data_IF_875682140141
#
_entry.id   IF_875682140141
#
_cell.length_a   1.000
_cell.length_b   1.000
_cell.length_c   1.000
_cell.angle_alpha   90.00
_cell.angle_beta   90.00
_cell.angle_gamma   90.00
#
_symmetry.space_group_name_H-M   'P 1'
#
loop_
_entity.id
_entity.type
_entity.pdbx_description
1 polymer ?
#
# COMPACT_ATOMS: atom_id res chain seq x y z
N UNK A 1 21.25 4.30 52.43
CA UNK A 1 20.97 3.17 51.30
C UNK A 1 22.13 2.28 51.14
N UNK A 2 21.18 0.96 51.31
CA UNK A 2 22.47 0.03 50.70
C UNK A 2 22.58 -0.61 49.43
N UNK A 3 23.63 -1.36 49.09
CA UNK A 3 23.55 -1.51 47.69
C UNK A 3 23.53 -3.42 47.71
N UNK A 4 22.42 -3.89 47.40
CA UNK A 4 22.47 -5.33 47.36
C UNK A 4 22.85 -6.08 45.85
N UNK A 5 22.97 -7.12 45.81
CA UNK A 5 23.65 -7.94 44.57
C UNK A 5 23.33 -9.30 44.33
N UNK A 6 22.10 -9.94 44.33
CA UNK A 6 22.26 -11.31 43.68
C UNK A 6 22.62 -11.62 41.91
N UNK A 7 23.58 -12.81 42.29
CA UNK A 7 23.46 -13.64 40.66
C UNK A 7 23.12 -14.77 40.53
N UNK A 8 22.71 -14.78 39.17
CA UNK A 8 21.99 -16.23 38.39
C UNK A 8 22.85 -16.72 37.52
N UNK A 9 22.77 -18.45 37.69
CA UNK A 9 22.93 -18.88 36.66
C UNK A 9 21.88 -20.12 36.14
N UNK A 10 21.72 -20.08 35.11
CA UNK A 10 21.02 -20.78 33.64
C UNK A 10 19.55 -20.61 34.38
N UNK A 11 18.98 -19.45 35.32
CA UNK A 11 18.28 -19.10 36.00
C UNK A 11 17.78 -19.35 37.67
N UNK A 12 18.84 -19.78 38.16
CA UNK A 12 19.02 -20.33 39.31
C UNK A 12 19.71 -19.77 40.16
N UNK A 13 19.38 -18.84 41.27
CA UNK A 13 20.06 -17.77 41.87
C UNK A 13 21.47 -18.44 42.53
N UNK A 14 22.58 -17.96 42.65
CA UNK A 14 23.69 -18.64 43.03
C UNK A 14 24.27 -18.30 44.52
N UNK A 15 23.16 -18.03 45.41
CA UNK A 15 22.86 -17.65 46.35
C UNK A 15 21.95 -16.74 46.90
N UNK A 16 21.59 -16.00 48.07
CA UNK A 16 20.82 -15.39 48.60
C UNK A 16 20.90 -14.02 48.85
N UNK A 17 20.35 -12.63 48.11
CA UNK A 17 20.81 -11.76 48.38
C UNK A 17 21.50 -11.15 49.36
N UNK A 18 22.72 -10.52 48.76
CA UNK A 18 23.64 -9.87 49.40
C UNK A 18 23.57 -8.59 49.45
N UNK A 19 24.15 -8.42 50.99
CA UNK A 19 24.25 -6.59 50.74
C UNK A 19 25.93 -6.55 50.57
N UNK A 20 26.47 -5.56 49.86
CA UNK A 20 27.38 -5.74 49.24
C UNK A 20 28.09 -3.89 49.67
N UNK A 21 27.64 -3.32 49.68
CA UNK A 21 28.23 -1.91 50.10
C UNK A 21 26.91 -0.72 50.60
N UNK A 22 27.40 0.25 50.50
CA UNK A 22 26.37 1.35 50.83
C UNK A 22 26.70 1.98 49.81
N UNK A 23 24.83 2.87 49.37
CA UNK A 23 24.94 3.56 48.38
C UNK A 23 23.69 5.14 48.53
N UNK A 24 24.84 5.92 49.44
CA UNK A 24 23.87 6.97 50.38
C UNK A 24 22.85 7.63 49.35
N UNK A 25 23.38 8.39 47.88
CA UNK A 25 23.07 9.04 47.02
C UNK A 25 22.11 8.50 45.82
N UNK A 26 22.51 7.01 45.16
CA UNK A 26 21.89 6.13 44.55
C UNK A 26 20.36 5.42 44.56
N UNK A 27 20.17 5.85 43.76
CA UNK A 27 18.64 4.74 43.09
C UNK A 27 18.84 4.25 42.08
N UNK A 28 18.46 2.82 41.82
CA UNK A 28 18.51 1.92 40.13
C UNK A 28 18.71 0.40 40.25
N UNK A 29 18.52 -0.31 39.37
CA UNK A 29 19.10 -1.39 39.33
C UNK A 29 19.77 -1.30 38.12
N UNK A 30 20.57 -2.45 38.43
CA UNK A 30 21.96 -2.73 36.98
C UNK A 30 21.73 -4.46 36.90
N UNK A 31 21.29 -4.28 35.45
CA UNK A 31 21.15 -5.80 34.90
C UNK A 31 22.31 -6.11 34.44
N UNK A 32 23.35 -6.99 34.75
CA UNK A 32 24.27 -7.53 33.48
C UNK A 32 23.81 -9.21 33.15
N UNK A 33 23.91 -9.63 31.99
CA UNK A 33 23.48 -10.78 31.53
C UNK A 33 24.42 -10.90 30.33
N UNK A 34 24.93 -12.62 30.24
CA UNK A 34 25.44 -13.31 29.05
C UNK A 34 24.75 -14.40 28.86
N UNK A 35 23.67 -14.34 27.26
CA UNK A 35 23.17 -15.39 26.79
C UNK A 35 24.13 -16.86 27.05
N UNK A 36 23.41 -17.67 27.34
CA UNK A 36 23.67 -19.10 27.88
C UNK A 36 24.60 -19.83 26.52
N UNK A 37 25.42 -20.37 25.74
CA UNK A 37 26.20 -20.57 24.87
C UNK A 37 25.21 -21.71 24.36
N UNK A 38 24.75 -22.71 25.75
CA UNK A 38 23.82 -24.38 25.11
C UNK A 38 22.61 -23.74 24.47
N UNK A 39 22.11 -22.76 24.82
CA UNK A 39 20.77 -22.08 24.00
C UNK A 39 21.25 -21.40 23.07
N UNK A 40 22.00 -20.52 22.81
CA UNK A 40 22.17 -19.59 22.23
C UNK A 40 23.39 -19.67 21.17
N UNK A 41 23.85 -20.90 21.31
CA UNK A 41 24.97 -21.53 20.34
C UNK A 41 26.68 -20.95 21.01
N UNK A 42 27.50 -21.61 20.80
CA UNK A 42 28.71 -21.48 20.78
C UNK A 42 29.49 -19.93 20.94
N UNK A 43 28.69 -19.37 20.19
CA UNK A 43 29.00 -17.82 20.15
C UNK A 43 27.72 -16.57 20.00
N UNK A 44 27.18 -16.63 21.16
CA UNK A 44 25.84 -15.75 21.10
C UNK A 44 26.32 -14.06 21.00
N UNK A 45 26.08 -13.78 19.65
CA UNK A 45 25.88 -11.98 19.75
C UNK A 45 24.88 -11.47 19.93
N UNK A 46 25.37 -10.52 20.14
CA UNK A 46 23.73 -8.99 20.32
C UNK A 46 23.86 -8.48 18.78
N UNK A 47 22.44 -8.22 18.37
CA UNK A 47 22.81 -7.46 16.91
C UNK A 47 22.76 -5.76 17.57
N UNK A 48 23.83 -4.83 17.42
CA UNK A 48 23.68 -4.12 17.96
C UNK A 48 22.58 -2.87 17.48
N UNK A 49 22.22 -2.87 16.01
CA UNK A 49 21.26 -2.26 15.53
C UNK A 49 19.42 -2.46 15.69
N UNK A 50 19.63 -3.68 16.49
CA UNK A 50 18.37 -4.05 17.05
C UNK A 50 18.49 -3.61 18.24
N UNK A 51 19.40 -3.54 19.18
CA UNK A 51 19.57 -3.18 20.66
C UNK A 51 19.23 -1.77 20.33
N UNK A 52 19.84 -0.66 20.11
CA UNK A 52 20.11 0.39 19.80
C UNK A 52 18.47 1.07 19.22
N UNK A 53 18.01 0.39 17.95
CA UNK A 53 16.60 0.65 17.53
C UNK A 53 15.34 0.30 18.97
N UNK A 54 15.88 -0.45 19.89
CA UNK A 54 14.94 -0.87 21.16
C UNK A 54 14.84 0.26 21.95
N UNK A 55 16.50 0.94 22.15
CA UNK A 55 16.36 1.86 22.96
C UNK A 55 15.60 3.30 22.52
N UNK A 56 16.08 3.45 21.42
CA UNK A 56 16.00 5.00 20.85
C UNK A 56 14.23 4.83 20.38
N UNK A 57 13.21 3.28 20.38
CA UNK A 57 12.10 3.33 20.74
C UNK A 57 11.50 3.61 22.17
N UNK A 58 11.87 3.24 23.00
CA UNK A 58 11.93 3.75 24.48
C UNK A 58 12.10 4.96 24.76
N UNK A 59 12.71 5.71 24.21
CA UNK A 59 13.30 6.84 24.82
C UNK A 59 11.90 7.64 24.22
N UNK A 60 10.93 8.30 22.84
CA UNK A 60 10.40 8.50 22.44
C UNK A 60 9.36 7.91 22.66
N UNK A 61 8.66 6.38 23.09
CA UNK A 61 7.73 6.36 23.77
C UNK A 61 7.34 6.32 25.19
N UNK A 62 8.06 7.18 25.85
CA UNK A 62 8.18 7.76 27.37
C UNK A 62 8.83 9.05 27.27
N UNK A 63 8.43 9.73 26.64
CA UNK A 63 8.74 11.34 26.55
C UNK A 63 9.57 12.00 28.24
N UNK A 64 10.82 12.40 27.76
CA UNK A 64 10.83 12.73 29.19
C UNK A 64 12.10 11.73 29.51
N UNK A 65 12.28 10.44 28.86
CA UNK A 65 13.02 9.27 29.55
C UNK A 65 14.47 9.73 28.86
N UNK A 66 15.43 9.59 29.62
CA UNK A 66 16.62 10.00 29.09
C UNK A 66 17.41 8.30 28.98
N UNK A 67 17.76 7.80 27.80
CA UNK A 67 18.61 6.71 27.37
C UNK A 67 19.91 6.91 26.83
N UNK A 68 21.20 6.80 27.68
CA UNK A 68 22.73 6.10 27.45
C UNK A 68 22.58 5.57 27.03
N UNK A 69 22.76 4.92 25.52
CA UNK A 69 23.80 4.16 24.42
C UNK A 69 24.86 3.63 24.47
N UNK A 70 25.70 3.14 25.06
CA UNK A 70 27.15 2.69 24.74
C UNK A 70 26.80 1.01 24.32
N UNK A 71 28.23 1.45 22.80
CA UNK A 71 28.35 0.32 22.42
C UNK A 71 29.65 0.07 21.95
N UNK A 72 30.67 -1.07 21.95
CA UNK A 72 32.07 -1.77 21.74
C UNK A 72 31.84 -1.33 20.58
N UNK A 73 32.71 0.07 19.71
CA UNK A 73 33.11 0.20 19.08
C UNK A 73 33.38 -1.11 17.57
N UNK A 74 34.22 -2.57 18.04
CA UNK A 74 34.12 -3.54 17.43
C UNK A 74 33.48 -4.18 16.70
N UNK A 75 32.02 -4.30 17.63
CA UNK A 75 30.61 -4.75 17.56
C UNK A 75 30.32 -3.69 16.14
N UNK A 76 30.74 -2.39 15.71
CA UNK A 76 29.94 -1.62 15.17
C UNK A 76 30.48 -1.30 13.80
N UNK A 77 31.68 -2.69 13.28
CA UNK A 77 33.05 -2.56 12.18
C UNK A 77 32.45 -2.43 10.49
N UNK A 78 31.14 -2.78 10.66
CA UNK A 78 30.43 -2.63 9.25
C UNK A 78 29.08 -1.78 9.48
N UNK A 79 28.80 -1.31 10.45
CA UNK A 79 27.47 -0.43 10.52
C UNK A 79 27.46 0.91 10.89
N UNK A 80 27.63 1.41 9.94
CA UNK A 80 27.90 3.43 10.23
C UNK A 80 26.59 4.18 10.90
N UNK A 81 25.39 3.05 10.64
CA UNK A 81 23.99 3.56 11.33
C UNK A 81 23.67 3.53 12.91
N UNK A 82 24.87 2.83 13.53
CA UNK A 82 24.45 2.83 14.76
C UNK A 82 25.65 3.34 15.45
N UNK A 83 25.32 4.22 16.43
CA UNK A 83 26.62 5.40 17.22
C UNK A 83 27.12 4.60 18.13
N UNK A 84 28.92 4.10 18.22
CA UNK A 84 28.72 3.88 19.51
C UNK A 84 28.77 4.56 20.78
N UNK A 85 28.26 6.00 20.78
CA UNK A 85 28.09 6.58 22.38
C UNK A 85 26.71 7.80 21.91
N UNK A 86 25.65 7.48 22.63
CA UNK A 86 24.44 8.69 22.05
C UNK A 86 23.90 8.76 22.93
N UNK A 87 23.32 10.10 23.63
CA UNK A 87 21.96 10.40 24.64
C UNK A 87 20.58 10.90 23.81
N UNK A 88 19.74 9.08 24.04
CA UNK A 88 18.41 9.77 23.35
C UNK A 88 17.30 10.04 24.61
N UNK A 89 17.28 11.47 24.03
CA UNK A 89 16.10 12.19 25.07
C UNK A 89 15.32 12.98 24.09
N UNK A 90 13.83 12.30 24.39
CA UNK A 90 12.55 12.94 23.14
C UNK A 90 11.46 13.39 24.64
N UNK A 91 11.88 14.94 24.86
CA UNK A 91 10.79 15.83 26.19
C UNK A 91 9.43 15.77 25.34
N UNK A 92 9.63 15.92 24.02
CA UNK A 92 8.03 16.05 23.16
C UNK A 92 7.60 14.44 22.67
N UNK A 93 8.70 13.68 22.90
CA UNK A 93 7.82 12.17 23.16
C UNK A 93 7.77 11.78 21.22
N UNK A 94 6.57 11.53 20.59
CA UNK A 94 6.63 10.93 19.28
C UNK A 94 6.65 12.38 18.26
N UNK A 95 5.98 13.29 19.12
CA UNK A 95 6.11 14.64 18.05
C UNK A 95 7.74 14.92 17.93
N UNK A 96 8.67 14.84 18.62
CA UNK A 96 10.39 15.00 18.41
C UNK A 96 10.97 14.07 18.02
N UNK A 97 10.06 12.56 17.66
CA UNK A 97 11.54 11.70 17.17
C UNK A 97 10.55 11.89 15.46
N UNK A 98 9.25 11.89 15.71
CA UNK A 98 8.74 12.22 13.90
C UNK A 98 9.48 13.42 13.68
N UNK A 99 9.62 14.84 14.16
CA UNK A 99 10.44 15.83 13.74
C UNK A 99 12.27 15.56 13.01
N UNK A 100 12.49 14.79 14.01
CA UNK A 100 14.04 14.06 13.41
C UNK A 100 14.08 13.37 12.68
N UNK A 101 12.62 12.29 12.40
CA UNK A 101 12.60 11.03 11.44
C UNK A 101 12.33 11.77 10.31
N UNK A 102 11.95 13.12 9.90
CA UNK A 102 11.22 13.69 8.78
C UNK A 102 12.36 15.26 8.30
N UNK A 103 13.59 15.56 9.36
CA UNK A 103 14.61 16.73 9.05
C UNK A 103 14.84 17.07 7.72
N UNK A 104 14.90 15.82 7.21
CA UNK A 104 15.93 16.02 5.52
C UNK A 104 14.78 15.88 4.95
N UNK A 105 13.04 15.46 5.44
CA UNK A 105 12.27 15.29 3.93
C UNK A 105 11.68 16.77 3.60
N UNK A 106 11.31 16.77 2.36
CA UNK A 106 10.09 17.82 2.32
C UNK A 106 8.62 17.32 2.82
N UNK A 107 8.50 18.33 3.70
CA UNK A 107 6.81 18.55 4.09
C UNK A 107 5.89 19.39 3.27
N UNK A 108 4.77 18.15 2.98
CA UNK A 108 3.82 18.84 2.65
C UNK A 108 3.00 20.41 3.47
N UNK A 109 2.84 20.04 4.45
CA UNK A 109 2.31 20.52 5.70
C UNK A 109 3.43 20.98 6.89
N UNK A 110 4.04 22.06 7.28
CA UNK A 110 5.19 22.42 8.34
C UNK A 110 4.66 22.08 9.62
N UNK A 111 3.06 21.99 9.80
CA UNK A 111 3.39 21.81 11.57
C UNK A 111 2.49 20.57 10.96
N UNK A 112 2.80 19.63 11.99
CA UNK A 112 2.34 17.98 12.16
C UNK A 112 1.66 18.32 13.17
N UNK A 113 0.36 17.35 13.03
CA UNK A 113 -0.34 17.17 14.01
C UNK A 113 -0.36 16.10 14.96
N UNK A 114 0.26 16.60 15.61
CA UNK A 114 0.46 15.68 17.25
C UNK A 114 -0.75 16.04 19.10
N UNK A 115 -0.96 14.97 19.44
CA UNK A 115 -1.63 14.84 20.28
C UNK A 115 -1.56 13.86 21.35
N UNK A 116 -1.57 13.90 22.61
CA UNK A 116 -1.77 12.74 23.17
C UNK A 116 -3.68 12.86 24.49
N UNK A 117 -3.80 12.00 24.03
CA UNK A 117 -5.37 11.65 24.75
C UNK A 117 -5.37 10.49 25.63
N UNK A 118 -6.20 10.99 26.93
CA UNK A 118 -6.06 9.89 28.03
C UNK A 118 -7.86 10.11 28.28
N UNK A 119 -8.47 8.88 28.28
CA UNK A 119 -9.49 8.74 28.96
C UNK A 119 -9.77 7.38 28.91
N UNK A 120 -10.62 6.82 30.58
CA UNK A 120 -10.56 5.09 31.30
C UNK A 120 -9.49 4.70 31.38
N UNK A 121 -8.68 5.42 31.93
CA UNK A 121 -6.91 4.68 32.61
C UNK A 121 -6.37 4.31 31.22
N UNK A 122 -6.77 4.50 30.05
CA UNK A 122 -6.09 4.17 28.52
C UNK A 122 -5.37 5.53 27.82
N UNK A 123 -4.06 5.59 27.51
CA UNK A 123 -3.51 6.22 26.72
C UNK A 123 -3.34 6.41 25.13
N UNK A 124 -3.69 7.62 24.22
CA UNK A 124 -3.53 7.44 22.97
C UNK A 124 -2.22 8.12 22.66
N UNK A 125 -1.73 8.40 21.96
CA UNK A 125 -0.42 9.31 21.76
C UNK A 125 0.05 9.02 19.93
N UNK A 126 -0.07 10.19 19.09
CA UNK A 126 0.08 10.07 18.09
C UNK A 126 1.18 11.67 17.24
N UNK A 127 2.01 11.30 16.61
CA UNK A 127 2.30 12.47 15.47
C UNK A 127 1.69 12.00 13.90
N UNK A 128 1.61 12.77 13.29
CA UNK A 128 1.40 12.20 11.83
C UNK A 128 1.96 14.13 11.14
N UNK A 129 2.80 13.60 9.98
CA UNK A 129 2.96 14.74 8.83
C UNK A 129 2.84 14.13 7.27
N UNK A 130 2.07 15.28 6.39
CA UNK A 130 2.41 14.73 5.09
C UNK A 130 3.71 14.99 4.66
N UNK A 131 3.95 14.63 3.31
CA UNK A 131 5.20 14.68 3.05
C UNK A 131 4.80 15.21 1.80
N UNK A 132 6.15 15.35 0.88
CA UNK A 132 5.85 15.95 -0.41
C UNK A 132 6.03 14.79 -1.67
N UNK A 133 5.06 14.80 -2.74
CA UNK A 133 4.96 13.77 -3.43
C UNK A 133 6.00 13.17 -3.94
N UNK A 134 6.63 12.22 -3.74
CA UNK A 134 7.71 11.28 -4.22
C UNK A 134 8.29 10.62 -2.87
N UNK A 135 7.74 11.33 -1.92
CA UNK A 135 9.06 10.84 -0.46
C UNK A 135 8.40 9.53 -0.16
N UNK A 136 9.14 8.73 0.34
CA UNK A 136 8.66 7.04 1.43
C UNK A 136 8.26 7.92 2.61
N UNK A 137 7.13 7.92 2.96
CA UNK A 137 6.14 7.73 4.40
C UNK A 137 6.53 6.77 5.32
N UNK A 138 5.99 6.52 6.00
CA UNK A 138 6.30 5.29 7.31
C UNK A 138 5.30 5.08 7.97
N UNK A 139 4.70 4.15 8.51
CA UNK A 139 3.66 4.24 9.73
C UNK A 139 3.79 2.98 10.56
N UNK A 140 4.97 3.87 11.38
CA UNK A 140 5.13 2.96 13.34
C UNK A 140 4.02 3.32 14.22
N UNK A 141 3.43 1.85 14.74
CA UNK A 141 2.57 1.72 15.82
C UNK A 141 3.15 1.09 16.95
N UNK A 142 2.45 1.16 18.19
CA UNK A 142 2.86 0.84 19.19
C UNK A 142 1.48 0.38 20.03
N UNK A 143 1.67 -0.44 20.72
CA UNK A 143 0.40 -0.95 21.81
C UNK A 143 1.51 -1.71 22.77
N UNK A 144 1.22 -0.77 23.91
CA UNK A 144 2.05 -0.90 25.43
C UNK A 144 3.53 -1.11 25.38
N UNK A 145 3.92 -0.15 24.38
CA UNK A 145 5.15 -0.08 24.17
C UNK A 145 5.99 -1.84 23.51
N UNK A 146 5.09 -2.52 22.35
CA UNK A 146 5.19 -3.00 21.96
C UNK A 146 5.23 -3.18 20.45
N UNK A 147 5.78 -2.74 19.54
CA UNK A 147 6.00 -2.23 18.01
C UNK A 147 4.98 -4.03 17.39
N UNK A 148 4.11 -2.85 16.37
CA UNK A 148 3.00 -3.50 15.70
C UNK A 148 3.43 -3.91 14.20
N UNK A 149 4.39 -4.28 13.77
CA UNK A 149 5.24 -3.98 12.82
C UNK A 149 3.73 -4.66 11.28
N UNK A 150 2.98 -5.14 11.53
CA UNK A 150 1.82 -5.54 10.99
C UNK A 150 0.26 -5.13 11.44
N UNK A 151 0.55 -4.20 11.98
CA UNK A 151 -0.53 -3.35 12.07
C UNK A 151 -1.40 -3.49 13.03
N UNK A 152 -2.41 -3.14 12.50
CA UNK A 152 -4.16 -3.50 13.80
C UNK A 152 -5.07 -2.73 13.63
N UNK A 153 -5.96 -3.09 14.85
CA UNK A 153 -7.30 -2.25 15.23
C UNK A 153 -6.68 -0.47 15.96
N UNK A 154 -5.60 -0.64 16.07
CA UNK A 154 -5.23 0.71 16.61
C UNK A 154 -5.24 1.79 15.70
N UNK A 155 -4.55 0.72 14.01
CA UNK A 155 -4.11 1.77 13.18
C UNK A 155 -5.65 1.49 12.20
N UNK A 156 -5.97 0.85 12.44
CA UNK A 156 -7.51 1.17 11.30
C UNK A 156 -8.25 2.21 12.00
N UNK A 157 -8.40 2.18 13.50
CA UNK A 157 -9.27 3.20 13.79
C UNK A 157 -8.56 4.34 14.05
N UNK A 158 -7.21 4.96 13.81
CA UNK A 158 -6.53 6.07 13.65
C UNK A 158 -6.80 6.79 12.04
N UNK A 159 -6.75 5.85 10.96
CA UNK A 159 -7.10 6.05 9.69
C UNK A 159 -8.65 6.25 9.44
N UNK A 160 -9.46 5.71 10.15
CA UNK A 160 -10.78 5.74 10.32
C UNK A 160 -11.14 7.68 10.43
N UNK A 161 -10.25 7.81 11.64
CA UNK A 161 -10.74 9.35 12.26
C UNK A 161 -10.57 10.37 11.48
N UNK A 162 -8.95 9.94 11.03
CA UNK A 162 -8.38 10.69 9.80
C UNK A 162 -9.52 11.34 8.61
N UNK A 163 -9.31 10.47 8.51
CA UNK A 163 -10.27 10.00 6.84
C UNK A 163 -12.01 10.57 7.05
N UNK A 164 -12.11 10.76 7.87
CA UNK A 164 -13.71 10.63 8.15
C UNK A 164 -13.75 12.38 8.61
N UNK A 165 -12.90 12.85 9.42
CA UNK A 165 -12.57 14.33 9.71
C UNK A 165 -12.84 14.93 8.31
N UNK A 166 -11.79 14.66 7.70
CA UNK A 166 -11.11 15.48 6.44
C UNK A 166 -12.03 15.45 5.11
N UNK A 167 -13.14 14.34 5.35
CA UNK A 167 -14.45 14.34 4.23
C UNK A 167 -15.38 15.31 4.89
N UNK A 168 -15.94 15.48 5.88
CA UNK A 168 -16.57 16.55 7.25
C UNK A 168 -16.27 17.82 6.77
N UNK A 169 -14.85 17.79 7.25
CA UNK A 169 -14.51 19.42 6.69
C UNK A 169 -14.70 19.30 5.13
N UNK A 170 -14.58 18.76 4.39
CA UNK A 170 -14.67 18.79 2.83
C UNK A 170 -16.14 18.72 2.77
N UNK A 171 -16.82 18.26 3.41
CA UNK A 171 -18.39 18.62 2.94
C UNK A 171 -19.41 20.09 3.42
N UNK A 172 -18.76 20.32 4.59
CA UNK A 172 -19.16 21.59 5.59
C UNK A 172 -18.31 23.03 4.33
N UNK A 173 -16.73 22.33 3.66
CA UNK A 173 -16.68 23.66 2.45
C UNK A 173 -17.73 23.44 1.30
N UNK A 174 -18.23 22.81 1.43
CA UNK A 174 -19.05 22.29 -0.23
C UNK A 174 -18.34 21.72 -1.14
N UNK A 175 -17.31 21.01 -1.10
CA UNK A 175 -17.01 20.33 -2.05
C UNK A 175 -16.84 18.57 -2.08
N UNK A 176 -17.92 18.31 -2.65
CA UNK A 176 -18.73 17.29 -3.04
C UNK A 176 -17.43 15.93 -3.29
N UNK A 177 -15.99 16.30 -4.16
CA UNK A 177 -15.32 15.42 -4.61
C UNK A 177 -14.83 14.90 -3.17
N UNK A 178 -15.18 15.50 -1.74
CA UNK A 178 -14.56 14.96 -0.22
C UNK A 178 -14.85 13.43 -0.23
N UNK A 179 -16.17 13.37 -0.75
CA UNK A 179 -16.77 12.24 -0.42
C UNK A 179 -16.27 10.68 -1.21
N UNK A 180 -15.34 11.11 -2.02
CA UNK A 180 -14.77 10.08 -2.30
C UNK A 180 -12.81 9.62 -2.35
N UNK A 181 -12.58 10.57 -1.10
CA UNK A 181 -11.44 10.36 -0.70
C UNK A 181 -11.20 8.55 -0.12
N UNK A 182 -10.37 8.25 -0.40
CA UNK A 182 -10.26 6.87 1.02
C UNK A 182 -9.15 7.35 1.97
N UNK A 183 -9.24 5.97 2.89
CA UNK A 183 -7.68 6.36 3.94
C UNK A 183 -6.75 6.23 3.16
N UNK A 184 -6.44 5.05 1.63
CA UNK A 184 -5.03 5.53 1.18
C UNK A 184 -4.49 6.83 0.41
N UNK A 185 -5.73 7.44 -0.02
CA UNK A 185 -5.66 9.18 -0.37
C UNK A 185 -4.94 9.68 0.67
N UNK A 186 -5.36 9.49 1.44
CA UNK A 186 -5.48 10.62 2.78
C UNK A 186 -4.01 10.36 3.34
N UNK A 187 -3.52 8.61 3.81
CA UNK A 187 -1.90 8.45 3.93
C UNK A 187 -0.90 8.06 3.10
N UNK A 188 -0.98 8.62 1.84
CA UNK A 188 -0.25 8.24 0.93
C UNK A 188 1.22 9.24 0.97
N UNK A 189 2.07 8.98 1.45
CA UNK A 189 3.51 9.42 1.68
C UNK A 189 3.00 10.67 3.00
N UNK A 190 2.69 9.58 3.94
CA UNK A 190 2.79 10.43 5.52
C UNK A 190 3.70 9.44 6.42
N UNK A 191 4.87 10.33 7.02
CA UNK A 191 4.90 9.73 8.05
C UNK A 191 4.13 9.94 9.37
N UNK A 192 3.62 8.32 10.12
CA UNK A 192 2.58 8.43 11.23
C UNK A 192 3.60 7.80 11.97
N UNK A 193 3.77 8.12 13.28
CA UNK A 193 3.68 7.49 14.43
C UNK A 193 2.61 6.99 15.74
N UNK A 194 2.32 6.45 15.91
CA UNK A 194 1.04 5.49 16.90
C UNK A 194 1.49 4.93 18.10
N UNK A 195 0.84 5.21 19.24
CA UNK A 195 1.06 4.35 20.75
C UNK A 195 0.38 4.45 21.36
N UNK A 196 -0.66 3.68 21.78
CA UNK A 196 -1.56 3.15 22.22
C UNK A 196 -1.04 2.17 23.84
N UNK A 197 -2.00 3.05 25.06
CA UNK A 197 -1.37 2.49 25.83
C UNK A 197 -2.88 1.42 26.33
N UNK A 198 -3.43 0.24 26.26
CA UNK A 198 -4.78 -0.41 26.84
C UNK A 198 -4.56 -1.31 27.87
N UNK A 199 -5.49 -1.80 28.71
CA UNK A 199 -5.86 -2.51 29.54
C UNK A 199 -6.05 -3.92 28.76
N UNK A 200 -5.02 -4.73 29.23
CA UNK A 200 -5.30 -6.07 28.43
C UNK A 200 -5.28 -6.53 27.09
N UNK A 201 -4.46 -5.90 26.32
CA UNK A 201 -4.39 -5.79 24.77
C UNK A 201 -4.68 -7.30 23.97
N UNK A 202 -5.26 -7.95 22.99
CA UNK A 202 -5.01 -8.84 22.36
C UNK A 202 -4.10 -8.96 21.06
N UNK A 203 -3.28 -9.85 21.27
CA UNK A 203 -2.78 -9.77 20.04
C UNK A 203 -2.94 -11.17 18.97
N UNK A 204 -2.16 -10.86 17.55
CA UNK A 204 -2.48 -12.11 16.61
C UNK A 204 -0.84 -12.74 16.58
N UNK A 205 -1.02 -13.82 17.48
CA UNK A 205 0.20 -14.62 17.94
C UNK A 205 1.28 -14.08 18.94
N UNK A 206 2.33 -14.67 19.30
CA UNK A 206 3.07 -14.94 20.22
C UNK A 206 4.24 -13.97 20.36
N UNK A 207 4.21 -13.04 18.98
CA UNK A 207 4.97 -12.12 18.47
C UNK A 207 4.81 -10.90 18.71
N UNK A 208 3.15 -10.79 18.92
CA UNK A 208 2.40 -9.76 19.03
C UNK A 208 3.01 -8.85 18.13
N UNK A 209 3.05 -9.35 17.15
CA UNK A 209 3.12 -8.20 15.73
C UNK A 209 1.97 -7.05 15.02
N UNK A 210 0.95 -8.00 15.26
CA UNK A 210 -0.76 -7.49 15.04
C UNK A 210 -1.52 -7.23 16.32
N UNK A 211 -2.19 -6.29 16.55
CA UNK A 211 -3.10 -5.79 17.50
C UNK A 211 -4.32 -6.17 17.14
N UNK A 212 -5.34 -6.93 17.63
CA UNK A 212 -6.61 -7.41 17.43
C UNK A 212 -7.66 -7.08 17.92
N UNK A 213 -7.26 -6.72 19.68
CA UNK A 213 -8.44 -5.99 20.31
C UNK A 213 -9.28 -5.28 19.41
N UNK A 214 -11.14 -5.80 19.33
CA UNK A 214 -11.85 -5.10 18.33
C UNK A 214 -12.29 -3.70 19.10
N UNK A 215 -12.16 -3.35 20.19
CA UNK A 215 -12.40 -2.27 20.87
C UNK A 215 -11.43 -1.02 20.66
N UNK A 216 -10.05 -1.13 20.44
CA UNK A 216 -9.15 -0.48 20.38
C UNK A 216 -9.56 0.41 18.98
N UNK A 217 -10.25 0.27 17.96
CA UNK A 217 -10.56 0.06 16.46
C UNK A 217 -11.73 1.73 17.03
N UNK A 218 -12.53 1.72 18.07
CA UNK A 218 -13.41 2.54 18.15
C UNK A 218 -12.68 3.83 19.06
N UNK A 219 -11.60 2.72 20.07
CA UNK A 219 -11.33 3.89 21.00
C UNK A 219 -10.20 5.06 20.66
N UNK A 220 -9.60 4.36 19.62
CA UNK A 220 -8.49 5.10 18.73
C UNK A 220 -9.45 6.24 18.06
N UNK A 221 -10.14 5.74 17.13
CA UNK A 221 -10.85 6.39 16.40
C UNK A 221 -11.40 7.83 17.19
N UNK A 222 -12.05 7.64 18.10
CA UNK A 222 -12.90 8.16 19.08
C UNK A 222 -11.86 9.39 19.32
N UNK A 223 -10.46 9.03 20.33
CA UNK A 223 -9.52 9.75 20.60
C UNK A 223 -9.03 10.87 19.98
N UNK A 224 -9.00 10.22 18.33
CA UNK A 224 -8.13 11.05 17.32
C UNK A 224 -8.94 11.91 17.00
N UNK A 225 -10.00 11.90 16.21
CA UNK A 225 -11.05 12.03 15.47
C UNK A 225 -11.70 13.92 16.20
N UNK A 226 -11.71 13.92 17.41
CA UNK A 226 -12.46 15.04 17.60
C UNK A 226 -11.16 16.27 17.43
N UNK A 227 -9.86 15.40 17.84
CA UNK A 227 -8.42 16.61 18.33
C UNK A 227 -8.14 16.61 16.42
N UNK A 228 -8.39 15.92 15.59
CA UNK A 228 -7.85 16.16 14.15
C UNK A 228 -9.25 17.22 13.90
N UNK A 229 -10.61 17.27 13.61
CA UNK A 229 -11.50 18.02 13.58
C UNK A 229 -11.06 19.50 14.17
N UNK A 230 -10.53 19.73 15.66
CA UNK A 230 -10.10 20.91 16.00
C UNK A 230 -9.06 21.21 15.03
N UNK A 231 -7.80 20.68 15.02
CA UNK A 231 -6.56 20.74 14.22
C UNK A 231 -6.62 21.62 12.74
N UNK A 232 -7.57 20.94 12.02
CA UNK A 232 -8.41 21.47 10.62
C UNK A 232 -9.27 23.01 10.72
N UNK A 233 -9.53 22.85 11.54
CA UNK A 233 -10.64 24.34 12.15
C UNK A 233 -9.56 25.07 12.82
N UNK A 234 -8.51 25.23 13.17
CA UNK A 234 -7.52 25.78 13.59
C UNK A 234 -6.65 26.69 12.36
N UNK A 235 -6.93 25.96 11.50
CA UNK A 235 -6.03 26.64 10.31
C UNK A 235 -6.84 26.29 8.94
N UNK A 236 -8.22 27.08 8.45
CA UNK A 236 -8.66 26.48 7.08
C UNK A 236 -7.44 26.42 5.93
N UNK A 237 -6.80 27.38 5.73
CA UNK A 237 -5.85 26.88 4.61
C UNK A 237 -4.99 26.02 4.60
N UNK A 238 -4.45 25.68 5.78
CA UNK A 238 -3.73 24.30 6.45
C UNK A 238 -5.12 22.79 5.85
N UNK A 239 -5.85 23.06 5.89
CA UNK A 239 -6.70 22.30 5.80
C UNK A 239 -7.59 21.61 4.47
N UNK A 240 -7.93 23.12 3.76
CA UNK A 240 -8.26 22.86 2.75
C UNK A 240 -7.13 22.40 1.79
N UNK A 241 -5.26 23.13 1.79
CA UNK A 241 -4.58 22.26 0.83
C UNK A 241 -4.07 20.66 1.35
N UNK A 242 -4.72 20.17 2.70
CA UNK A 242 -4.51 18.75 2.52
C UNK A 242 -5.44 18.12 2.12
N UNK A 243 -6.30 18.26 1.54
CA UNK A 243 -8.17 18.35 1.23
C UNK A 243 -7.74 18.06 0.07
N UNK A 244 -7.51 19.36 -0.67
CA UNK A 244 -7.20 18.93 -1.69
C UNK A 244 -6.11 18.42 -2.84
N UNK A 245 -5.08 18.14 -2.30
CA UNK A 245 -4.01 16.63 -1.87
C UNK A 245 -4.61 15.89 -2.04
N UNK A 246 -5.39 15.67 -1.15
CA UNK A 246 -6.05 13.89 -1.06
C UNK A 246 -7.11 13.97 -2.20
N UNK A 247 -7.79 14.93 -2.89
CA UNK A 247 -8.72 14.87 -3.40
C UNK A 247 -7.82 14.64 -5.13
N UNK A 248 -7.18 15.23 -5.18
CA UNK A 248 -5.93 14.81 -6.46
C UNK A 248 -5.24 13.16 -6.47
N UNK A 249 -5.30 12.81 -5.19
CA UNK A 249 -4.97 11.54 -5.41
C UNK A 249 -5.70 10.13 -5.22
N UNK A 250 -7.01 10.54 -4.96
CA UNK A 250 -8.50 9.90 -5.42
C UNK A 250 -8.57 10.34 -6.82
N UNK A 251 -8.94 11.26 -7.29
CA UNK A 251 -9.05 10.99 -8.55
C UNK A 251 -7.74 10.74 -9.81
N UNK A 252 -6.25 10.97 -9.20
CA UNK A 252 -5.78 10.08 -9.75
C UNK A 252 -5.91 8.46 -9.99
N UNK A 253 -6.04 7.93 -8.57
CA UNK A 253 -6.44 6.52 -8.66
C UNK A 253 -8.01 5.79 -9.06
N UNK A 254 -8.81 6.85 -9.36
CA UNK A 254 -9.96 6.40 -9.96
C UNK A 254 -9.33 6.34 -11.88
N UNK A 255 -8.51 7.41 -12.08
CA UNK A 255 -8.01 7.49 -13.69
C UNK A 255 -7.25 6.47 -14.00
N UNK A 256 -6.42 5.84 -13.10
CA UNK A 256 -5.93 4.68 -13.29
C UNK A 256 -6.70 3.39 -13.18
N UNK A 257 -8.12 3.35 -12.22
CA UNK A 257 -8.83 2.39 -12.52
C UNK A 257 -9.42 1.85 -13.67
N UNK A 258 -10.07 3.15 -13.82
CA UNK A 258 -10.83 3.62 -15.35
C UNK A 258 -9.55 3.24 -17.16
N UNK A 259 -8.51 3.76 -16.49
CA UNK A 259 -7.75 3.10 -18.01
C UNK A 259 -7.10 1.53 -17.65
N UNK A 260 -7.14 0.97 -15.99
CA UNK A 260 -7.09 -0.81 -16.28
C UNK A 260 -8.44 -1.61 -16.47
N UNK A 261 -9.38 -0.90 -16.60
CA UNK A 261 -10.79 -1.42 -16.88
C UNK A 261 -11.10 -1.41 -18.26
N UNK A 262 -10.60 -0.58 -19.26
CA UNK A 262 -10.44 -0.53 -20.77
C UNK A 262 -9.71 -1.56 -20.79
N UNK A 263 -8.29 -1.27 -20.72
CA UNK A 263 -6.99 -2.42 -20.57
C UNK A 263 -7.73 -3.90 -20.63
N UNK A 264 -8.40 -4.03 -19.20
CA UNK A 264 -8.96 -5.18 -19.21
C UNK A 264 -10.16 -5.72 -19.99
N UNK A 265 -11.45 -4.91 -20.85
CA UNK A 265 -12.09 -4.80 -21.12
C UNK A 265 -11.42 -5.18 -22.95
N UNK A 266 -10.23 -4.49 -23.07
CA UNK A 266 -9.76 -4.72 -24.68
C UNK A 266 -8.97 -5.99 -24.52
N UNK A 267 -8.32 -6.52 -23.32
CA UNK A 267 -7.92 -7.82 -23.53
C UNK A 267 -9.39 -8.79 -23.48
N UNK A 268 -10.21 -8.84 -22.68
CA UNK A 268 -11.23 -9.77 -22.72
C UNK A 268 -11.96 -9.72 -23.68
N UNK A 269 -11.82 -8.73 -24.93
CA UNK A 269 -12.69 -8.47 -26.39
C UNK A 269 -11.67 -9.12 -27.60
N UNK A 270 -10.02 -9.39 -27.18
CA UNK A 270 -9.06 -10.28 -27.44
C UNK A 270 -9.08 -11.52 -27.87
N UNK A 271 -9.79 -12.21 -26.13
CA UNK A 271 -9.75 -13.61 -25.76
C UNK A 271 -11.00 -14.18 -26.53
N UNK A 272 -11.92 -13.30 -27.23
CA UNK A 272 -13.64 -13.78 -27.80
C UNK A 272 -13.35 -13.63 -29.32
N UNK A 273 -11.79 -13.40 -30.02
CA UNK A 273 -11.99 -13.30 -31.43
C UNK A 273 -12.37 -14.68 -31.71
N UNK A 274 -12.55 -15.24 -33.08
CA UNK A 274 -12.45 -16.09 -33.64
C UNK A 274 -11.10 -17.22 -33.77
N UNK A 275 -11.12 -18.62 -33.27
CA UNK A 275 -9.55 -19.15 -32.77
C UNK A 275 -8.56 -19.48 -34.02
N UNK A 276 -10.02 -19.23 -35.69
CA UNK A 276 -8.75 -19.00 -36.98
C UNK A 276 -8.63 -17.81 -37.09
N UNK A 277 -8.77 -16.68 -36.46
CA UNK A 277 -8.28 -15.37 -36.87
C UNK A 277 -6.90 -15.23 -36.48
N UNK A 278 -5.98 -14.79 -37.48
CA UNK A 278 -4.80 -14.71 -37.03
C UNK A 278 -4.42 -13.07 -36.86
N UNK A 279 -4.52 -12.64 -35.61
CA UNK A 279 -4.73 -11.28 -35.88
C UNK A 279 -3.40 -10.44 -35.78
N UNK A 280 -3.54 -9.22 -35.88
CA UNK A 280 -1.95 -8.25 -35.93
C UNK A 280 -1.73 -7.72 -34.63
N UNK A 281 -0.51 -6.73 -34.56
CA UNK A 281 -0.51 -6.26 -33.40
C UNK A 281 -0.72 -5.09 -32.83
N UNK A 282 -0.91 -3.92 -34.33
CA UNK A 282 -1.14 -2.96 -34.29
C UNK A 282 -2.44 -2.84 -33.63
N UNK A 283 -3.06 -2.26 -33.12
CA UNK A 283 -4.02 -1.47 -32.79
C UNK A 283 -4.53 0.06 -33.17
N UNK A 284 -4.06 0.19 -34.20
CA UNK A 284 -4.85 1.60 -35.03
C UNK A 284 -5.15 1.11 -36.19
N UNK A 285 -6.24 1.34 -36.73
CA UNK A 285 -7.50 0.99 -37.29
C UNK A 285 -6.68 1.35 -38.74
N UNK A 286 -6.14 3.43 -39.23
CA UNK A 286 -6.03 2.94 -40.31
C UNK A 286 -4.72 2.39 -40.77
N UNK A 287 -3.93 2.19 -39.75
CA UNK A 287 -2.93 0.81 -40.50
C UNK A 287 -3.16 -0.19 -40.83
N UNK A 288 -4.50 -0.63 -40.64
CA UNK A 288 -4.81 -1.97 -40.49
C UNK A 288 -5.04 -2.68 -41.25
N UNK A 289 -4.99 -4.01 -41.85
CA UNK A 289 -5.80 -4.63 -42.50
C UNK A 289 -5.64 -6.22 -42.38
N UNK A 290 -7.67 -6.70 -42.68
CA UNK A 290 -7.96 -7.68 -42.78
C UNK A 290 -7.82 -8.68 -44.04
N UNK A 291 -7.41 -9.93 -44.19
CA UNK A 291 -7.60 -10.40 -45.12
C UNK A 291 -8.45 -11.65 -44.79
N UNK A 292 -9.73 -11.60 -45.75
CA UNK A 292 -10.58 -12.86 -45.48
C UNK A 292 -9.84 -13.88 -46.76
N UNK A 293 -9.40 -15.32 -46.58
CA UNK A 293 -9.13 -15.95 -47.58
C UNK A 293 -9.76 -17.30 -47.25
N UNK A 294 -10.38 -18.28 -48.57
CA UNK A 294 -11.17 -19.05 -48.83
C UNK A 294 -10.26 -20.30 -48.65
N UNK A 295 -10.58 -21.34 -47.41
CA UNK A 295 -10.16 -22.16 -47.00
C UNK A 295 -9.06 -22.58 -46.14
N UNK A 296 -8.67 -23.44 -45.62
CA UNK A 296 -7.67 -23.21 -44.08
C UNK A 296 -6.24 -23.41 -45.47
N UNK A 297 -6.04 -24.18 -46.39
CA UNK A 297 -4.64 -24.34 -46.76
C UNK A 297 -4.29 -22.61 -47.58
N UNK A 298 -4.94 -21.79 -48.48
CA UNK A 298 -4.74 -20.41 -48.59
C UNK A 298 -4.63 -19.76 -47.24
N UNK A 299 -5.72 -19.74 -46.43
CA UNK A 299 -5.01 -19.65 -45.12
C UNK A 299 -3.99 -19.66 -44.63
N UNK A 300 -3.34 -20.85 -44.42
CA UNK A 300 -1.82 -21.47 -43.81
C UNK A 300 -1.15 -20.62 -44.75
N UNK A 301 -1.04 -20.16 -45.74
CA UNK A 301 0.09 -19.55 -47.09
C UNK A 301 -0.04 -18.18 -46.51
N UNK A 302 -1.43 -17.40 -46.51
CA UNK A 302 -1.35 -15.96 -46.29
C UNK A 302 -0.70 -15.79 -44.48
N UNK A 303 -1.02 -16.53 -43.92
CA UNK A 303 -0.68 -16.54 -42.20
C UNK A 303 0.90 -16.31 -42.11
N UNK A 304 1.74 -17.18 -42.89
CA UNK A 304 3.23 -17.28 -42.99
C UNK A 304 3.43 -16.09 -44.03
N UNK A 305 2.97 -15.12 -44.65
CA UNK A 305 3.88 -14.56 -45.67
C UNK A 305 2.68 -12.80 -45.17
N UNK A 306 2.28 -12.99 -44.39
CA UNK A 306 1.70 -11.25 -43.56
C UNK A 306 2.68 -10.36 -43.40
N UNK A 307 2.38 -9.58 -43.39
CA UNK A 307 3.15 -8.77 -42.26
C UNK A 307 2.37 -8.99 -40.47
N UNK A 308 2.93 -9.50 -39.64
CA UNK A 308 2.08 -9.56 -38.55
C UNK A 308 2.02 -8.62 -37.17
N UNK A 309 2.69 -7.35 -37.83
CA UNK A 309 2.43 -5.86 -37.47
C UNK A 309 0.98 -5.35 -37.78
N UNK A 310 1.05 -5.37 -39.20
CA UNK A 310 -0.63 -4.65 -39.91
C UNK A 310 -1.40 -5.52 -40.37
N UNK A 311 -1.12 -7.02 -40.70
CA UNK A 311 -2.04 -7.27 -41.57
C UNK A 311 -2.49 -8.61 -40.76
N UNK A 312 -3.80 -9.13 -40.50
CA UNK A 312 -4.18 -9.65 -40.12
C UNK A 312 -4.92 -10.82 -41.08
N UNK A 313 -5.55 -11.99 -40.96
CA UNK A 313 -5.72 -13.16 -41.48
C UNK A 313 -6.73 -14.28 -40.88
N UNK A 314 -8.02 -13.92 -41.93
CA UNK A 314 -9.01 -14.82 -41.41
C UNK A 314 -9.86 -16.06 -42.47
N UNK A 315 -9.01 -16.98 -42.19
CA UNK A 315 -9.31 -18.31 -43.74
C UNK A 315 -10.98 -18.67 -43.15
N UNK A 316 -12.14 -18.12 -44.31
CA UNK A 316 -13.40 -18.70 -44.30
C UNK A 316 -13.35 -19.81 -45.13
N UNK A 317 -14.33 -21.16 -44.29
CA UNK A 317 -14.42 -22.32 -45.17
C UNK A 317 -15.80 -22.83 -45.64
N UNK A 318 -15.85 -22.57 -46.75
CA UNK A 318 -16.69 -23.23 -47.93
C UNK A 318 -17.00 -22.29 -48.26
N UNK A 319 -18.15 -22.44 -49.11
CA UNK A 319 -19.28 -21.31 -49.83
C UNK A 319 -19.95 -21.04 -48.73
N UNK A 320 -20.10 -19.64 -48.11
CA UNK A 320 -20.74 -18.67 -47.48
C UNK A 320 -22.08 -18.43 -48.02
N UNK A 321 -22.71 -18.45 -47.37
CA UNK A 321 -24.55 -18.62 -47.07
C UNK A 321 -24.90 -17.07 -48.33
N UNK A 322 -25.22 -16.89 -49.10
CA UNK A 322 -25.61 -15.97 -49.70
C UNK A 322 -26.93 -15.10 -49.25
N UNK A 323 -26.27 -14.05 -48.21
CA UNK A 323 -26.83 -13.02 -47.47
C UNK A 323 -28.15 -12.48 -48.42
N UNK A 324 -27.98 -12.33 -49.63
CA UNK A 324 -29.44 -11.48 -50.20
C UNK A 324 -30.16 -12.50 -50.37
N UNK A 325 -30.79 -13.94 -49.82
CA UNK A 325 -31.60 -14.36 -50.22
C UNK A 325 -31.59 -15.66 -48.64
N UNK A 326 -31.52 -15.54 -48.11
CA UNK A 326 -31.31 -15.72 -46.34
C UNK A 326 -32.10 -15.29 -45.85
N UNK A 327 -33.07 -15.98 -44.95
CA UNK A 327 -33.55 -15.10 -43.82
C UNK A 327 -32.79 -15.07 -42.44
N UNK A 328 -33.22 -14.02 -41.81
CA UNK A 328 -32.61 -12.87 -40.35
C UNK A 328 -32.22 -14.20 -39.66
N UNK A 329 -32.62 -15.45 -39.29
CA UNK A 329 -32.55 -16.42 -38.66
C UNK A 329 -31.33 -17.36 -38.66
N UNK A 330 -31.20 -17.92 -40.26
CA UNK A 330 -30.42 -18.25 -40.85
C UNK A 330 -28.86 -17.61 -40.71
N UNK A 331 -29.04 -16.22 -41.04
CA UNK A 331 -27.74 -15.23 -41.14
C UNK A 331 -26.93 -14.89 -39.53
N UNK A 332 -27.68 -15.40 -38.54
CA UNK A 332 -27.86 -15.47 -37.31
C UNK A 332 -27.08 -16.30 -36.78
N UNK A 333 -27.75 -17.84 -37.16
CA UNK A 333 -27.41 -18.99 -36.70
C UNK A 333 -26.10 -19.45 -37.88
N UNK A 334 -25.14 -18.43 -38.78
CA UNK A 334 -23.74 -18.74 -39.60
C UNK A 334 -23.25 -18.56 -38.67
N UNK A 335 -22.25 -19.52 -38.48
CA UNK A 335 -20.62 -19.43 -37.82
C UNK A 335 -19.55 -18.79 -38.52
N UNK A 336 -19.61 -18.69 -39.51
CA UNK A 336 -18.72 -17.76 -40.63
C UNK A 336 -19.02 -16.20 -40.42
N UNK A 337 -20.29 -16.03 -40.83
CA UNK A 337 -20.76 -14.54 -40.37
C UNK A 337 -20.84 -14.15 -38.90
N UNK A 338 -21.10 -15.16 -38.02
CA UNK A 338 -20.60 -14.86 -36.11
C UNK A 338 -19.19 -14.75 -36.35
N UNK A 339 -18.48 -15.21 -37.14
CA UNK A 339 -16.68 -14.70 -37.02
C UNK A 339 -16.31 -13.85 -37.66
N UNK A 340 -16.37 -13.60 -38.48
CA UNK A 340 -16.64 -12.24 -39.61
C UNK A 340 -16.73 -11.04 -38.93
N UNK A 341 -18.10 -11.26 -38.38
CA UNK A 341 -18.16 -10.01 -37.57
C UNK A 341 -17.70 -9.94 -35.79
N UNK A 342 -17.12 -10.99 -35.45
CA UNK A 342 -16.17 -11.04 -34.48
C UNK A 342 -14.70 -10.07 -34.63
N UNK A 343 -14.11 -10.93 -35.94
CA UNK A 343 -13.05 -10.25 -36.39
C UNK A 343 -13.40 -8.74 -36.87
N UNK A 344 -14.46 -8.30 -37.07
CA UNK A 344 -14.48 -6.87 -37.68
C UNK A 344 -14.53 -6.20 -36.82
N UNK A 345 -15.17 -6.36 -35.46
CA UNK A 345 -15.45 -5.65 -34.20
C UNK A 345 -16.67 -4.75 -34.59
N UNK A 346 -17.43 -5.35 -35.25
CA UNK A 346 -19.24 -4.92 -35.47
C UNK A 346 -20.41 -6.09 -35.45
N UNK A 347 -21.48 -5.31 -34.74
CA UNK A 347 -22.22 -6.35 -34.78
C UNK A 347 -23.33 -6.12 -36.22
N UNK A 348 -23.65 -7.32 -36.96
CA UNK A 348 -24.52 -6.98 -37.83
C UNK A 348 -26.01 -6.61 -37.38
N UNK A 349 -26.17 -5.12 -37.22
CA UNK A 349 -27.29 -5.03 -36.60
C UNK A 349 -27.71 -3.34 -37.32
N UNK A 350 -28.91 -2.69 -37.19
CA UNK A 350 -28.99 -1.32 -37.07
C UNK A 350 -27.79 -0.35 -36.72
N UNK A 351 -27.69 -1.03 -35.08
CA UNK A 351 -26.33 -0.49 -34.20
C UNK A 351 -25.08 0.00 -34.95
N UNK A 352 -24.58 -0.48 -36.58
CA UNK A 352 -23.67 -0.24 -36.84
C UNK A 352 -22.96 1.32 -36.91
N UNK A 353 -21.65 0.89 -36.41
CA UNK A 353 -21.04 2.45 -35.93
C UNK A 353 -19.49 2.38 -36.66
N UNK A 354 -18.87 3.26 -37.57
CA UNK A 354 -17.62 3.07 -38.30
C UNK A 354 -16.11 3.06 -37.35
N UNK A 355 -16.54 3.31 -36.15
CA UNK A 355 -15.81 3.60 -35.22
C UNK A 355 -15.63 2.42 -34.47
N UNK A 356 -16.22 1.44 -34.74
CA UNK A 356 -16.54 0.11 -34.20
C UNK A 356 -15.46 -1.10 -34.51
N UNK A 357 -15.19 -0.94 -36.41
CA UNK A 357 -14.29 -1.38 -37.06
C UNK A 357 -12.61 -1.52 -36.42
N UNK A 358 -11.95 -2.83 -36.37
CA UNK A 358 -10.40 -3.21 -35.90
C UNK A 358 -10.02 -2.93 -37.08
N UNK A 359 -10.16 -2.64 -38.35
CA UNK A 359 -8.98 -2.64 -39.60
C UNK A 359 -9.59 -1.74 -40.46
N UNK A 360 -8.66 -1.00 -40.71
CA UNK A 360 -8.96 -0.23 -41.92
C UNK A 360 -9.67 -0.16 -43.27
N UNK A 361 -8.84 -1.78 -43.49
CA UNK A 361 -9.23 -2.08 -44.91
C UNK A 361 -9.24 -3.47 -44.63
N UNK A 362 -10.35 -4.50 -45.33
CA UNK A 362 -10.88 -5.80 -45.48
C UNK A 362 -10.57 -5.89 -47.33
N UNK A 363 -9.80 -7.29 -47.21
CA UNK A 363 -8.93 -7.60 -48.42
C UNK A 363 -9.67 -8.87 -48.49
N UNK A 364 -10.36 -9.39 -49.50
CA UNK A 364 -10.91 -10.23 -50.25
C UNK A 364 -10.02 -11.08 -51.20
N UNK A 365 -9.59 -12.35 -50.67
CA UNK A 365 -8.84 -13.05 -51.66
C UNK A 365 -9.68 -14.53 -51.50
N UNK A 366 -10.16 -14.83 -52.18
CA UNK A 366 -11.10 -15.76 -53.30
C UNK A 366 -10.71 -16.52 -55.08
N UNK A 367 -10.33 -17.28 -54.72
CA UNK A 367 -10.72 -18.10 -56.39
C UNK A 367 -11.24 -18.01 -56.82
N UNK A 368 -10.55 -17.69 -58.45
CA UNK A 368 -11.92 -16.67 -59.18
C UNK A 368 -12.77 -18.06 -60.17
N UNK A 369 -13.91 -18.21 -59.41
CA UNK A 369 -14.73 -19.03 -59.70
C UNK A 369 -15.64 -18.52 -60.64
N UNK A 370 -16.05 -19.15 -61.80
CA UNK A 370 -16.64 -18.42 -63.32
C UNK A 370 -18.10 -18.41 -63.12
N UNK A 371 -18.98 -18.86 -62.23
CA UNK A 371 -20.47 -19.53 -62.24
C UNK A 371 -20.68 -18.32 -61.31
#
# INVERSE_FOLDING_TARGET
KNLYSQSFARGLPQGTLAETGSAPNRRGTSVTFCPDPEIFGANPKFRPATLYRMARSKAYLFAGVEIRWKCDPALLANDDTVPADETLHYPGGLADFLDDATRDKGLLISTPFAAQVEFDGQKFEWAITWLNGGEDGFFHSYCNTVPTPSGGTHETGFRQAITRALRSFGDLAGNKKAADITADDVFAGTAVMLSVFLRDPQFQGQTKDRLVSAEATRQTEQAARDRFEQWLAADAARATFLLDAAIERAEERKRRKKEREVARKSATRRLRLPGKLADCTLNDTDQTELFLVEGDSAGGSAKQARDRKTQAVLPLRGKILNVASASTEKLGANQELSDLSLALGVRASKDFRIDDLRYGRVIIMTDADVD
#
